data_IF_125127529493
#
_entry.id   IF_125127529493
#
_cell.length_a   1.000
_cell.length_b   1.000
_cell.length_c   1.000
_cell.angle_alpha   90.00
_cell.angle_beta   90.00
_cell.angle_gamma   90.00
#
_symmetry.space_group_name_H-M   'P 1'
#
loop_
_entity.id
_entity.type
_entity.pdbx_description
1 polymer ?
#
# COMPACT_ATOMS: atom_id res chain seq x y z
N UNK A 1 15.82 9.93 -5.15
CA UNK A 1 14.57 10.52 -5.36
C UNK A 1 13.35 9.76 -4.68
N UNK A 2 12.82 9.66 -3.41
CA UNK A 2 12.07 8.95 -2.99
C UNK A 2 10.92 8.80 -3.81
N UNK A 3 10.60 7.55 -3.59
CA UNK A 3 9.43 6.53 -3.73
C UNK A 3 8.10 6.93 -3.47
N UNK A 4 7.43 7.25 -3.99
CA UNK A 4 6.02 7.44 -3.46
C UNK A 4 5.16 6.07 -3.90
N UNK A 5 4.32 5.64 -2.75
CA UNK A 5 3.54 4.12 -2.55
C UNK A 5 2.05 4.95 -1.92
N UNK A 6 1.26 4.18 -2.82
CA UNK A 6 0.10 3.85 -2.14
C UNK A 6 -0.49 2.61 -1.67
N UNK A 7 -1.18 2.47 -0.67
CA UNK A 7 -1.50 0.69 -0.39
C UNK A 7 -3.00 0.86 -0.65
N UNK A 8 -3.24 0.10 -1.50
CA UNK A 8 -4.86 -0.39 -1.64
C UNK A 8 -5.32 -1.52 -0.97
N UNK A 9 -6.15 -1.71 0.16
CA UNK A 9 -6.13 -2.49 1.31
C UNK A 9 -5.18 -2.77 2.44
N UNK A 10 -5.60 -1.76 4.03
CA UNK A 10 -4.68 -1.99 4.63
C UNK A 10 -5.23 -2.86 5.94
N UNK A 11 -5.47 -4.23 5.69
CA UNK A 11 -5.31 -5.21 6.56
C UNK A 11 -3.87 -5.62 6.78
N UNK A 12 -4.17 -6.83 7.00
CA UNK A 12 -2.98 -7.84 7.44
C UNK A 12 -1.55 -7.61 6.88
N UNK A 13 -1.66 -7.73 5.46
CA UNK A 13 -0.57 -7.40 4.66
C UNK A 13 -0.13 -5.92 4.25
N UNK A 14 -1.09 -5.07 4.08
CA UNK A 14 -0.60 -3.42 4.14
C UNK A 14 -0.03 -2.68 5.44
N UNK A 15 -0.47 -3.27 6.08
CA UNK A 15 -0.10 -2.56 7.76
C UNK A 15 1.72 -3.38 7.82
N UNK A 16 1.82 -4.54 7.97
CA UNK A 16 2.73 -5.79 7.91
C UNK A 16 3.80 -4.96 6.87
N UNK A 17 3.72 -4.65 5.60
CA UNK A 17 4.28 -4.01 4.54
C UNK A 17 5.19 -2.48 4.88
N UNK A 18 4.05 -1.57 5.66
CA UNK A 18 4.21 -0.22 6.28
C UNK A 18 5.29 -0.30 7.66
N UNK A 19 4.82 -1.46 8.54
CA UNK A 19 6.03 -1.66 9.34
C UNK A 19 7.22 -2.57 8.91
N UNK A 20 7.08 -2.74 8.26
CA UNK A 20 8.78 -3.26 7.53
C UNK A 20 9.38 -1.88 6.72
N UNK A 21 9.08 -0.75 6.25
CA UNK A 21 9.25 -0.08 5.77
C UNK A 21 9.78 1.26 6.80
N UNK A 22 8.93 1.05 7.69
CA UNK A 22 10.11 1.72 9.23
C UNK A 22 11.13 0.98 9.80
N UNK A 23 10.97 0.27 9.78
CA UNK A 23 11.93 -0.64 10.40
C UNK A 23 13.02 -1.16 9.61
N UNK A 24 13.02 -1.07 8.08
CA UNK A 24 14.07 -1.15 7.26
C UNK A 24 14.81 0.04 6.88
N UNK A 25 13.50 1.19 7.70
CA UNK A 25 14.27 2.61 7.02
C UNK A 25 14.54 3.20 5.35
N UNK A 26 13.55 2.24 4.63
CA UNK A 26 13.83 2.69 3.31
C UNK A 26 13.10 3.78 2.69
N UNK A 27 13.90 4.39 1.48
CA UNK A 27 13.67 5.59 0.90
C UNK A 27 12.37 5.32 0.02
N UNK A 28 11.44 5.46 0.48
CA UNK A 28 9.89 4.97 0.37
C UNK A 28 8.98 6.10 1.18
N UNK A 29 8.03 6.41 0.43
CA UNK A 29 7.45 7.39 1.60
C UNK A 29 5.47 6.91 1.16
N UNK A 30 5.33 6.22 2.30
CA UNK A 30 3.71 5.87 1.89
C UNK A 30 2.90 7.24 2.03
N UNK A 31 2.18 7.74 1.10
CA UNK A 31 1.29 8.77 0.67
C UNK A 31 -0.12 8.59 1.06
N UNK A 32 -0.58 7.31 0.29
CA UNK A 32 -2.16 7.53 1.57
C UNK A 32 -2.01 5.44 1.14
N UNK A 33 -3.13 5.49 1.92
CA UNK A 33 -3.69 3.62 2.22
C UNK A 33 -5.40 4.23 2.10
N UNK A 34 -5.49 3.22 1.39
CA UNK A 34 -7.21 3.15 1.32
C UNK A 34 -7.76 1.82 1.86
N UNK A 35 -8.69 1.85 2.77
CA UNK A 35 -9.34 1.24 3.28
C UNK A 35 -10.89 1.63 3.52
N UNK A 36 -11.66 0.20 3.62
CA UNK A 36 -13.17 0.78 3.76
C UNK A 36 -13.51 0.78 5.23
N UNK A 37 -12.70 0.73 6.39
CA UNK A 37 -13.28 0.97 7.83
C UNK A 37 -12.12 2.54 7.97
N UNK A 38 -12.96 2.90 9.12
CA UNK A 38 -12.80 4.04 9.97
C UNK A 38 -11.54 4.06 10.29
N UNK A 39 -10.67 5.34 10.45
CA UNK A 39 -9.20 6.01 10.40
C UNK A 39 -9.30 5.70 11.95
N UNK A 40 -9.82 5.63 12.75
CA UNK A 40 -9.82 4.95 14.46
C UNK A 40 -9.36 3.45 14.34
N UNK A 41 -9.93 2.54 14.11
CA UNK A 41 -9.80 1.43 13.90
C UNK A 41 -8.70 1.51 12.89
N UNK A 42 -8.56 1.99 11.94
CA UNK A 42 -7.54 1.23 11.33
C UNK A 42 -5.66 1.86 11.93
N UNK A 43 -5.90 3.53 12.68
CA UNK A 43 -4.63 3.31 13.55
C UNK A 43 -4.35 2.25 14.29
N UNK A 44 -5.54 1.98 15.15
CA UNK A 44 -5.22 1.40 16.29
C UNK A 44 -5.05 -0.03 15.81
N UNK A 45 -5.48 -0.54 14.53
CA UNK A 45 -4.98 -1.84 14.15
C UNK A 45 -3.50 -1.65 13.76
N UNK A 46 -2.68 -0.43 13.34
CA UNK A 46 -1.43 -0.78 12.88
C UNK A 46 -1.00 0.03 14.14
N UNK A 47 -1.22 0.18 15.47
CA UNK A 47 -0.40 0.67 16.58
C UNK A 47 -0.06 -0.55 17.48
N UNK A 48 -1.32 -1.42 17.28
CA UNK A 48 -1.48 -2.76 18.27
C UNK A 48 -1.70 -4.15 17.37
N UNK A 49 -0.19 -5.32 17.47
CA UNK A 49 -0.71 -6.22 16.59
C UNK A 49 -0.66 -7.20 17.45
N UNK A 50 -1.38 -8.63 17.44
CA UNK A 50 -1.39 -9.26 18.47
C UNK A 50 0.03 -10.40 18.02
N UNK A 51 0.64 -10.38 16.87
CA UNK A 51 2.09 -11.26 16.57
C UNK A 51 2.78 -10.12 16.71
N UNK A 52 3.31 -9.11 16.14
CA UNK A 52 4.45 -8.35 16.15
C UNK A 52 4.29 -7.31 17.08
N UNK A 53 3.31 -7.46 17.92
CA UNK A 53 3.10 -6.60 19.29
C UNK A 53 3.06 -4.85 18.81
N UNK A 54 2.96 -4.18 19.79
CA UNK A 54 3.14 -2.94 19.81
C UNK A 54 4.13 -2.08 18.77
N UNK A 55 3.23 -0.96 17.93
CA UNK A 55 4.31 -0.32 17.12
C UNK A 55 5.08 0.34 18.26
N UNK A 56 6.42 0.83 17.89
CA UNK A 56 6.98 1.45 18.95
C UNK A 56 7.03 3.58 18.51
N UNK A 57 6.72 3.60 16.71
CA UNK A 57 6.05 4.93 16.78
C UNK A 57 5.07 5.71 17.52
N UNK A 58 4.71 6.94 17.36
CA UNK A 58 3.58 7.31 17.74
C UNK A 58 2.26 6.96 16.48
N UNK A 59 1.23 7.10 16.77
CA UNK A 59 0.21 7.01 15.97
C UNK A 59 -1.00 7.71 16.53
N UNK A 60 -1.26 8.82 15.53
CA UNK A 60 -2.47 9.86 15.74
C UNK A 60 -3.04 9.49 14.61
N UNK A 61 -4.30 10.05 14.42
CA UNK A 61 -5.65 10.12 12.83
C UNK A 61 -6.39 11.49 13.21
N UNK A 62 -7.13 11.32 12.44
CA UNK A 62 -8.33 12.32 12.19
C UNK A 62 -9.29 11.60 11.51
N UNK A 63 -10.27 12.14 11.02
CA UNK A 63 -11.29 11.61 10.25
C UNK A 63 -10.73 11.10 8.77
N UNK A 64 -9.56 11.71 8.18
CA UNK A 64 -9.41 10.96 6.77
C UNK A 64 -7.70 10.82 6.90
N UNK A 65 -7.00 11.35 7.69
CA UNK A 65 -5.80 11.10 8.08
C UNK A 65 -5.16 10.23 9.07
N UNK A 66 -3.97 9.31 9.05
CA UNK A 66 -3.31 8.94 10.09
C UNK A 66 -1.99 9.11 10.10
N UNK A 67 -1.25 9.70 11.28
CA UNK A 67 -0.09 10.11 11.33
C UNK A 67 1.03 9.28 12.26
N UNK A 68 1.84 8.72 11.58
CA UNK A 68 3.00 8.51 12.38
C UNK A 68 4.28 8.27 12.00
N UNK A 69 4.52 9.31 13.76
CA UNK A 69 5.94 10.15 14.13
C UNK A 69 6.49 11.20 13.20
N UNK A 70 4.83 11.83 13.21
CA UNK A 70 4.99 13.12 12.43
C UNK A 70 4.49 13.20 10.99
N UNK A 71 5.10 11.80 10.08
CA UNK A 71 4.36 11.57 8.79
C UNK A 71 3.31 11.30 8.80
N UNK A 72 1.99 12.11 8.03
CA UNK A 72 0.68 12.24 8.01
C UNK A 72 0.44 11.95 6.54
N UNK A 73 -0.18 10.18 6.50
CA UNK A 73 -1.11 9.53 5.47
C UNK A 73 -2.45 9.91 4.91
N UNK A 74 -3.04 9.64 3.83
CA UNK A 74 -4.15 10.12 3.19
C UNK A 74 -5.04 9.18 3.91
N UNK A 75 -5.66 8.34 4.10
CA UNK A 75 -7.07 7.48 4.75
C UNK A 75 -8.20 7.65 3.37
N UNK A 76 -8.08 6.80 2.09
CA UNK A 76 -9.12 7.16 1.47
C UNK A 76 -10.35 5.67 2.00
N UNK A 77 -11.24 5.94 0.99
CA UNK A 77 -12.51 4.91 1.19
C UNK A 77 -13.39 4.77 0.27
N UNK A 78 -12.41 4.30 -0.85
CA UNK A 78 -13.30 4.19 -2.06
C UNK A 78 -13.38 2.46 -2.44
N UNK A 79 -14.25 2.21 -2.61
CA UNK A 79 -14.80 0.71 -2.80
C UNK A 79 -14.04 0.19 -5.05
N UNK A 80 -14.32 1.16 -5.73
CA UNK A 80 -13.84 1.14 -6.95
C UNK A 80 -12.32 1.60 -6.71
N UNK A 81 -11.62 0.79 -7.16
CA UNK A 81 -9.74 0.89 -7.60
C UNK A 81 -9.56 2.57 -8.57
N UNK A 82 -10.82 2.31 -9.75
CA UNK A 82 -10.31 3.05 -10.35
C UNK A 82 -11.01 4.78 -9.98
N UNK A 83 -11.40 4.67 -9.23
CA UNK A 83 -11.93 6.20 -8.33
C UNK A 83 -10.67 6.80 -7.25
N UNK A 84 -9.54 6.26 -6.94
CA UNK A 84 -8.78 6.43 -6.23
C UNK A 84 -7.49 7.03 -7.06
N UNK A 85 -7.92 8.51 -6.74
CA UNK A 85 -7.17 9.52 -7.19
C UNK A 85 -5.23 9.43 -6.77
N UNK A 86 -4.40 8.48 -7.69
CA UNK A 86 -3.49 7.91 -7.26
C UNK A 86 -1.92 9.18 -7.95
N UNK A 87 -2.71 10.06 -9.28
CA UNK A 87 -2.13 10.94 -9.89
C UNK A 87 -2.12 12.15 -9.03
N UNK A 88 -3.46 12.45 -8.83
CA UNK A 88 -3.17 13.66 -7.99
C UNK A 88 -2.42 13.64 -6.51
N UNK A 89 -2.33 12.55 -5.94
CA UNK A 89 -1.62 12.39 -4.94
C UNK A 89 0.21 12.02 -5.33
N UNK A 90 0.53 12.53 -6.55
CA UNK A 90 1.82 11.80 -6.84
C UNK A 90 2.21 10.05 -6.51
N UNK A 91 1.38 9.60 -6.38
CA UNK A 91 1.87 8.46 -6.12
C UNK A 91 2.71 6.83 -7.44
N UNK A 92 3.70 7.03 -7.58
CA UNK A 92 4.40 6.37 -8.49
C UNK A 92 3.71 5.02 -8.16
N UNK A 93 4.15 4.14 -7.45
CA UNK A 93 3.68 2.52 -7.35
C UNK A 93 2.48 1.99 -6.14
N UNK A 94 1.87 1.05 -6.82
CA UNK A 94 0.41 1.10 -5.66
C UNK A 94 1.15 -0.45 -5.09
N UNK A 95 0.51 -1.20 -3.92
CA UNK A 95 0.61 -1.91 -3.46
C UNK A 95 -0.85 -2.39 -3.28
N UNK A 96 -0.91 -3.24 -4.04
CA UNK A 96 -2.67 -3.91 -4.20
C UNK A 96 -2.60 -5.09 -2.99
N UNK A 97 -3.01 -4.76 -1.72
CA UNK A 97 -3.20 -5.92 -0.25
C UNK A 97 -4.31 -6.11 0.01
N UNK A 98 -5.31 -6.16 -0.91
CA UNK A 98 -6.90 -6.52 -0.47
C UNK A 98 -7.31 -7.92 -0.43
N UNK A 99 -6.80 -8.29 -1.64
CA UNK A 99 -6.76 -9.99 -1.96
C UNK A 99 -8.29 -10.13 -2.86
N UNK A 100 -8.63 -9.59 -3.18
CA UNK A 100 -9.99 -8.93 -4.07
C UNK A 100 -9.46 -8.75 -5.80
N UNK A 101 -8.85 -8.24 -5.95
CA UNK A 101 -8.17 -7.38 -7.48
C UNK A 101 -6.73 -8.28 -7.94
N UNK A 102 -7.19 -9.36 -7.54
CA UNK A 102 -5.60 -9.89 -8.05
C UNK A 102 -5.44 -10.39 -9.41
N UNK A 103 -6.37 -10.27 -10.83
CA UNK A 103 -6.84 -9.92 -11.98
C UNK A 103 -6.16 -9.05 -12.47
N UNK A 104 -5.04 -8.82 -13.53
CA UNK A 104 -4.36 -7.46 -14.48
C UNK A 104 -5.10 -6.62 -14.62
N UNK A 105 -6.42 -7.14 -15.00
CA UNK A 105 -7.35 -6.17 -15.32
C UNK A 105 -8.54 -5.42 -14.53
N UNK A 106 -7.66 -5.44 -13.25
CA UNK A 106 -8.51 -5.39 -12.28
C UNK A 106 -7.59 -4.32 -11.44
N UNK A 107 -6.29 -4.72 -11.48
CA UNK A 107 -5.11 -4.17 -10.92
C UNK A 107 -4.76 -2.70 -11.72
N UNK A 108 -5.16 -2.70 -13.29
CA UNK A 108 -5.20 -1.71 -14.16
C UNK A 108 -5.34 -0.95 -14.06
N UNK A 109 -6.78 -0.46 -13.15
CA UNK A 109 -7.27 0.56 -13.06
C UNK A 109 -6.45 1.28 -12.04
N UNK A 110 -5.66 0.74 -11.22
CA UNK A 110 -4.45 1.59 -10.75
C UNK A 110 -3.79 2.74 -11.45
N UNK A 111 -3.32 1.78 -12.53
CA UNK A 111 -2.76 2.33 -13.80
C UNK A 111 -3.43 3.84 -14.11
N UNK A 112 -4.75 3.37 -14.72
CA UNK A 112 -5.79 4.14 -15.28
C UNK A 112 -6.07 5.51 -13.97
N UNK A 113 -5.94 5.10 -12.86
CA UNK A 113 -6.12 6.54 -11.49
C UNK A 113 -5.00 7.09 -11.35
N UNK A 114 -3.45 6.98 -11.90
CA UNK A 114 -2.57 7.70 -11.98
C UNK A 114 -0.98 7.32 -11.56
N UNK A 115 -1.11 5.96 -11.52
CA UNK A 115 0.10 4.95 -10.64
C UNK A 115 0.89 4.64 -11.81
N UNK A 116 1.79 4.40 -11.68
CA UNK A 116 3.03 3.88 -12.75
C UNK A 116 3.42 2.52 -12.92
N UNK A 117 3.21 1.37 -11.64
CA UNK A 117 3.03 0.52 -11.35
C UNK A 117 2.38 -0.09 -10.34
N UNK A 118 1.98 -1.26 -10.56
CA UNK A 118 1.07 -2.11 -9.29
C UNK A 118 1.56 -3.24 -9.01
N UNK A 119 1.65 -3.43 -7.87
CA UNK A 119 2.42 -4.80 -7.10
C UNK A 119 1.31 -5.56 -6.32
N UNK A 120 0.64 -6.25 -6.83
CA UNK A 120 -0.22 -7.62 -6.81
C UNK A 120 0.66 -8.28 -5.28
N UNK A 121 0.22 -8.49 -3.71
CA UNK A 121 0.56 -9.37 -2.86
C UNK A 121 0.17 -10.48 -2.46
N UNK A 122 -0.99 -10.98 -3.75
CA UNK A 122 -1.33 -12.05 -4.01
C UNK A 122 -1.11 -13.03 -5.25
N UNK A 123 -1.18 -14.09 -4.90
CA UNK A 123 -1.32 -15.06 -6.25
C UNK A 123 -2.35 -14.06 -7.37
N UNK A 124 -1.70 -13.56 -8.61
CA UNK A 124 -2.59 -12.81 -9.22
C UNK A 124 -2.39 -14.01 -10.60
N UNK A 125 -3.56 -13.10 -11.84
CA UNK A 125 -3.85 -13.64 -12.64
C UNK A 125 -3.62 -13.00 -13.94
N UNK A 126 -2.90 -13.32 -15.10
CA UNK A 126 -2.61 -12.55 -16.05
C UNK A 126 -1.77 -11.44 -15.92
N UNK A 127 -1.24 -11.44 -15.23
CA UNK A 127 0.22 -10.42 -14.48
C UNK A 127 1.26 -10.90 -15.32
N UNK A 128 2.39 -9.69 -15.65
CA UNK A 128 3.19 -9.41 -16.37
C UNK A 128 4.40 -10.34 -15.88
N UNK A 129 4.56 -10.22 -14.11
CA UNK A 129 5.46 -11.25 -14.05
C UNK A 129 5.24 -11.20 -12.40
N UNK A 130 5.32 -13.01 -11.84
CA UNK A 130 5.41 -13.49 -10.78
C UNK A 130 7.02 -13.62 -10.07
N UNK A 131 7.25 -12.68 -9.00
CA UNK A 131 8.74 -12.44 -8.43
C UNK A 131 8.67 -13.17 -6.67
N UNK A 132 9.22 -14.12 -6.92
CA UNK A 132 9.69 -14.94 -5.36
C UNK A 132 11.06 -14.18 -5.55
N UNK A 133 11.36 -13.24 -4.29
CA UNK A 133 12.68 -12.80 -3.61
C UNK A 133 13.62 -13.89 -3.46
N UNK A 134 14.80 -13.98 -3.71
CA UNK A 134 15.81 -15.12 -3.64
C UNK A 134 15.76 -16.21 -4.83
N UNK A 135 14.82 -16.28 -6.05
CA UNK A 135 15.00 -17.08 -6.95
C UNK A 135 14.74 -16.77 -8.21
N UNK A 136 14.06 -15.32 -8.20
CA UNK A 136 14.08 -14.61 -9.79
C UNK A 136 13.75 -12.96 -9.89
N UNK A 137 14.44 -12.57 -8.92
CA UNK A 137 14.35 -11.12 -8.92
C UNK A 137 14.56 -10.68 -9.96
N UNK A 138 15.77 -11.18 -10.32
CA UNK A 138 16.71 -10.78 -11.35
C UNK A 138 15.69 -10.66 -13.25
N UNK A 139 14.54 -11.04 -13.17
CA UNK A 139 13.90 -11.18 -14.19
C UNK A 139 12.78 -9.75 -14.00
N UNK A 140 13.16 -8.99 -12.83
CA UNK A 140 12.21 -7.83 -12.99
C UNK A 140 13.10 -6.48 -14.16
N UNK A 141 11.75 -6.67 -15.09
CA UNK A 141 11.97 -5.37 -16.23
C UNK A 141 11.58 -4.01 -15.81
N UNK A 142 12.19 -3.48 -15.52
CA UNK A 142 11.75 -1.85 -15.02
C UNK A 142 10.53 -0.69 -16.02
N UNK A 143 10.86 -1.86 -17.43
CA UNK A 143 9.98 -1.02 -18.65
C UNK A 143 8.72 -2.02 -18.43
N UNK A 144 8.26 -2.88 -17.94
CA UNK A 144 7.11 -3.51 -17.75
C UNK A 144 6.28 -2.86 -16.44
#
# INVERSE_FOLDING_TARGET
MTIRVGINGFGRIGRNYFRALLEQGADIEIVAVNDLGDTATTAHLLKYDTILGRLKAEVTHTADTITVDGHTIKVLSERNPADIPWGQLGVDIVIESTGIFTKKADAEKHIAGGAKKVLISAPAKDEDITIVMGVNQDKYDAAN
#
